data_IF_280029196591
#
_entry.id   IF_280029196591
#
_cell.length_a   1.000
_cell.length_b   1.000
_cell.length_c   1.000
_cell.angle_alpha   90.00
_cell.angle_beta   90.00
_cell.angle_gamma   90.00
#
_symmetry.space_group_name_H-M   'P 1'
#
loop_
_entity.id
_entity.type
_entity.pdbx_description
1 polymer ?
#
# COMPACT_ATOMS: atom_id res chain seq x y z
N UNK A 1 19.48 19.40 -17.17
CA UNK A 1 19.09 20.33 -15.90
C UNK A 1 17.28 18.95 -16.11
N UNK A 2 17.11 19.00 -15.38
CA UNK A 2 15.77 17.49 -15.08
C UNK A 2 14.36 18.95 -15.35
N UNK A 3 14.28 19.21 -16.79
CA UNK A 3 13.10 20.03 -16.99
C UNK A 3 11.65 19.79 -16.30
N UNK A 4 11.45 18.67 -15.21
CA UNK A 4 10.50 18.58 -14.72
C UNK A 4 10.27 17.64 -13.20
N UNK A 5 11.20 18.37 -12.63
CA UNK A 5 11.20 18.31 -10.85
C UNK A 5 9.78 18.87 -10.03
N UNK A 6 8.94 17.66 -9.50
CA UNK A 6 7.73 18.13 -9.04
C UNK A 6 7.92 17.88 -7.51
N UNK A 7 9.28 17.34 -7.27
CA UNK A 7 9.04 17.82 -5.55
C UNK A 7 10.99 17.40 -4.88
N UNK A 8 11.49 17.38 -4.16
CA UNK A 8 12.56 17.01 -3.58
C UNK A 8 12.24 16.86 -1.88
N UNK A 9 13.49 16.51 -1.14
CA UNK A 9 13.71 16.64 0.05
C UNK A 9 12.73 15.81 0.92
N UNK A 10 12.15 14.86 0.05
CA UNK A 10 11.17 13.70 1.15
C UNK A 10 11.99 12.77 0.66
N UNK A 11 12.32 11.95 2.10
CA UNK A 11 12.97 10.80 2.56
C UNK A 11 11.64 10.23 2.88
N UNK A 12 11.71 9.35 1.56
CA UNK A 12 10.29 8.68 1.11
C UNK A 12 10.98 6.71 1.33
N UNK A 13 9.85 6.25 1.18
CA UNK A 13 9.88 4.70 1.74
C UNK A 13 8.92 3.76 0.32
N UNK A 14 7.75 3.88 0.43
CA UNK A 14 7.11 3.93 -0.61
C UNK A 14 5.85 5.06 -1.13
N UNK A 15 5.31 4.81 -2.04
CA UNK A 15 4.56 5.83 -2.66
C UNK A 15 3.56 5.55 -3.70
N UNK A 16 2.38 5.83 -3.98
CA UNK A 16 1.22 6.26 -4.81
C UNK A 16 0.93 7.25 -5.53
N UNK A 17 0.83 6.76 -6.88
CA UNK A 17 0.47 8.24 -7.66
C UNK A 17 -0.95 7.62 -8.51
N UNK A 18 -1.84 8.78 -7.53
CA UNK A 18 -3.41 8.56 -7.83
C UNK A 18 -3.76 8.98 -9.48
N UNK A 19 -4.80 8.75 -10.01
CA UNK A 19 -5.30 9.03 -11.52
C UNK A 19 -5.40 10.84 -11.66
N UNK A 20 -5.47 11.78 -10.43
CA UNK A 20 -5.29 12.73 -10.60
C UNK A 20 -4.08 13.66 -10.55
N UNK A 21 -3.26 12.73 -10.64
CA UNK A 21 -1.82 13.21 -10.01
C UNK A 21 -1.01 13.61 -8.68
N UNK A 22 -1.99 13.30 -8.07
CA UNK A 22 -1.80 13.21 -6.18
C UNK A 22 -0.72 12.36 -6.01
N UNK A 23 0.28 12.74 -5.56
CA UNK A 23 1.10 11.36 -4.87
C UNK A 23 1.06 11.76 -3.40
N UNK A 24 0.98 10.26 -2.84
CA UNK A 24 1.29 10.12 -1.27
C UNK A 24 2.57 8.87 -1.66
N UNK A 25 3.14 9.82 -0.16
CA UNK A 25 4.17 9.04 0.38
C UNK A 25 4.21 8.89 1.56
N UNK A 26 4.66 7.25 1.95
CA UNK A 26 4.97 6.89 3.10
C UNK A 26 6.37 7.66 3.80
N UNK A 27 7.17 7.79 4.79
CA UNK A 27 8.26 8.13 5.40
C UNK A 27 8.42 7.82 6.56
N UNK A 28 8.73 6.46 6.86
CA UNK A 28 9.25 5.71 8.38
C UNK A 28 10.33 6.54 8.82
N UNK A 29 10.40 6.74 10.28
CA UNK A 29 11.26 7.22 11.07
C UNK A 29 12.44 6.71 10.36
N UNK A 30 13.84 7.67 10.42
CA UNK A 30 15.29 7.33 10.13
C UNK A 30 15.65 6.24 10.87
N UNK A 31 16.51 4.98 10.58
CA UNK A 31 17.49 4.04 11.95
C UNK A 31 16.52 3.95 13.11
N UNK A 32 17.57 4.61 14.29
CA UNK A 32 16.77 3.95 15.63
C UNK A 32 15.63 5.21 16.37
N UNK A 33 15.26 6.00 15.43
CA UNK A 33 14.63 7.60 15.80
C UNK A 33 13.37 7.11 16.12
N UNK A 34 12.77 7.95 16.69
CA UNK A 34 11.45 7.97 17.33
C UNK A 34 10.65 8.66 17.04
N UNK A 35 11.11 9.82 15.48
CA UNK A 35 10.34 10.52 15.37
C UNK A 35 9.20 9.81 14.68
N UNK A 36 7.60 10.68 14.61
CA UNK A 36 6.43 9.96 14.11
C UNK A 36 6.54 9.23 12.48
N UNK A 37 6.28 8.56 11.96
CA UNK A 37 6.15 8.34 10.36
C UNK A 37 5.19 9.65 9.91
N UNK A 38 5.54 9.86 8.64
CA UNK A 38 4.68 10.89 8.06
C UNK A 38 4.07 10.28 6.83
N UNK A 39 3.26 10.16 6.51
CA UNK A 39 2.22 10.32 5.21
C UNK A 39 2.26 11.62 4.31
N UNK A 40 2.78 11.70 3.14
CA UNK A 40 2.94 13.03 2.72
C UNK A 40 1.62 13.28 1.26
N UNK A 41 1.56 14.07 0.88
CA UNK A 41 0.60 14.75 -0.24
C UNK A 41 1.64 15.84 -0.82
N UNK A 42 1.72 15.21 -2.14
CA UNK A 42 2.10 15.95 -3.34
C UNK A 42 1.75 16.04 -4.48
N UNK A 43 0.96 17.28 -4.78
CA UNK A 43 0.21 17.65 -5.57
C UNK A 43 1.11 18.05 -6.98
N UNK A 44 0.73 17.84 -8.24
CA UNK A 44 1.09 17.98 -9.40
C UNK A 44 2.10 19.18 -9.90
N UNK A 45 1.52 20.30 -8.95
CA UNK A 45 2.04 21.50 -9.30
C UNK A 45 2.93 21.93 -7.95
N UNK A 46 3.89 20.27 -7.55
CA UNK A 46 4.41 20.39 -6.11
C UNK A 46 4.01 20.72 -4.96
N UNK A 47 3.19 21.34 -4.44
CA UNK A 47 2.99 21.57 -3.31
C UNK A 47 2.66 20.21 -2.76
N UNK A 48 3.41 19.88 -1.53
CA UNK A 48 3.82 19.47 -0.69
C UNK A 48 2.97 19.80 1.01
N UNK A 49 2.34 18.65 1.94
CA UNK A 49 1.70 18.54 2.97
C UNK A 49 2.19 17.49 3.64
N UNK A 50 2.00 17.09 4.83
CA UNK A 50 2.35 15.84 5.77
C UNK A 50 0.28 15.90 5.66
N UNK A 51 -0.16 14.99 5.51
CA UNK A 51 -1.68 14.18 5.69
C UNK A 51 -1.85 13.68 6.51
N UNK A 52 -1.23 12.50 7.51
CA UNK A 52 -0.66 12.06 8.87
C UNK A 52 0.12 11.93 9.22
N UNK A 53 0.65 11.59 10.99
CA UNK A 53 1.67 11.80 11.49
C UNK A 53 1.66 10.36 12.57
N UNK A 54 0.50 9.80 12.49
CA UNK A 54 -0.13 8.61 13.63
C UNK A 54 0.16 7.17 12.72
N UNK A 55 0.60 6.80 12.11
CA UNK A 55 1.19 5.27 12.18
C UNK A 55 2.47 5.29 12.23
N UNK A 56 2.81 3.93 13.54
CA UNK A 56 3.97 4.12 14.21
C UNK A 56 5.18 3.82 13.16
N UNK A 57 5.12 2.96 11.80
CA UNK A 57 5.88 2.86 10.97
C UNK A 57 5.36 2.54 9.51
N UNK A 58 5.15 3.92 8.93
CA UNK A 58 4.60 4.03 7.58
C UNK A 58 5.42 3.14 6.37
N UNK A 59 4.90 2.16 6.29
CA UNK A 59 5.68 1.22 5.46
C UNK A 59 4.51 1.78 3.79
N UNK A 60 4.18 0.09 3.60
CA UNK A 60 3.34 0.32 1.95
C UNK A 60 2.36 1.40 1.80
N UNK A 61 2.05 1.36 0.89
CA UNK A 61 1.09 2.49 0.70
C UNK A 61 0.08 2.29 -0.78
N UNK A 62 -1.29 2.26 -0.47
CA UNK A 62 -1.82 1.99 -2.01
C UNK A 62 -2.98 2.97 -2.31
N UNK A 63 -3.93 3.13 -3.62
CA UNK A 63 -5.19 3.58 -3.25
C UNK A 63 -6.02 2.34 -3.57
N UNK A 64 -7.28 2.75 -2.62
CA UNK A 64 -8.70 1.60 -3.36
C UNK A 64 -9.36 1.53 -5.14
N UNK A 65 -9.43 0.80 -5.59
CA UNK A 65 -9.54 0.80 -6.49
C UNK A 65 -10.43 2.18 -7.36
N UNK A 66 -11.26 2.61 -6.71
CA UNK A 66 -12.14 3.49 -7.19
C UNK A 66 -11.51 4.61 -6.07
N UNK A 67 -10.40 4.64 -5.38
CA UNK A 67 -9.36 5.74 -5.07
C UNK A 67 -10.36 6.76 -4.27
N UNK A 68 -11.70 6.11 -3.76
CA UNK A 68 -12.10 6.50 -2.37
C UNK A 68 -10.96 6.41 -0.75
N UNK A 69 -10.22 5.16 -0.66
CA UNK A 69 -9.72 5.07 0.43
C UNK A 69 -8.16 5.26 -0.13
N UNK A 70 -7.17 5.87 0.99
CA UNK A 70 -5.90 5.33 1.29
C UNK A 70 -5.97 3.92 2.22
N UNK A 71 -4.75 3.42 2.12
CA UNK A 71 -4.16 2.41 2.77
C UNK A 71 -2.97 2.67 2.58
N UNK A 72 -2.46 2.91 4.28
CA UNK A 72 -1.36 2.65 4.61
C UNK A 72 -0.73 1.56 5.57
N UNK A 73 0.34 0.53 5.09
CA UNK A 73 0.29 -0.35 6.26
C UNK A 73 1.67 0.52 7.25
N UNK A 74 1.36 0.04 8.35
CA UNK A 74 1.78 0.27 9.67
C UNK A 74 2.65 -1.42 9.78
N UNK A 75 3.84 -1.36 9.51
CA UNK A 75 4.87 -2.37 9.51
C UNK A 75 5.27 -2.97 11.00
N UNK A 76 4.75 -2.37 12.08
CA UNK A 76 5.39 -2.72 13.16
C UNK A 76 4.51 -3.03 14.36
N UNK A 77 2.78 -3.10 13.40
CA UNK A 77 1.51 -3.80 13.84
C UNK A 77 1.12 -4.63 13.36
N UNK A 78 -0.41 -5.40 13.73
CA UNK A 78 -1.06 -5.93 12.72
C UNK A 78 -1.50 -4.92 11.22
N UNK A 79 -1.57 -4.11 11.84
CA UNK A 79 -2.31 -3.75 10.70
C UNK A 79 -2.16 -2.31 9.23
N UNK A 80 -2.89 -2.91 8.46
CA UNK A 80 -3.46 -1.39 7.50
C UNK A 80 -4.32 -0.41 7.94
N UNK A 81 -3.99 0.65 8.15
CA UNK A 81 -4.54 1.77 8.22
C UNK A 81 -5.70 2.11 6.75
N UNK A 82 -6.61 2.61 7.31
CA UNK A 82 -7.62 3.10 5.62
C UNK A 82 -7.72 4.79 6.18
N UNK A 83 -7.85 5.35 5.15
CA UNK A 83 -8.44 7.03 5.20
C UNK A 83 -9.45 7.17 4.04
N UNK A 84 -10.36 7.74 4.29
CA UNK A 84 -10.99 8.38 3.29
C UNK A 84 -10.55 9.87 2.86
N UNK A 85 -9.99 9.77 1.22
CA UNK A 85 -9.39 10.85 0.43
C UNK A 85 -10.26 11.62 0.22
N UNK A 86 -10.55 13.17 0.68
CA UNK A 86 -11.07 13.90 0.40
C UNK A 86 -10.61 14.76 -0.99
N UNK A 87 -11.83 15.28 -1.63
CA UNK A 87 -12.04 16.09 -2.84
C UNK A 87 -10.61 17.16 -2.70
N UNK A 88 -9.77 16.88 -1.95
CA UNK A 88 -8.50 18.22 -2.35
C UNK A 88 -7.31 17.73 -2.26
N UNK A 89 -7.48 16.30 -1.94
CA UNK A 89 -6.72 15.37 -1.36
C UNK A 89 -5.87 14.76 -0.03
N UNK A 90 -6.54 15.93 1.16
CA UNK A 90 -6.28 15.12 2.22
C UNK A 90 -7.11 14.62 2.71
N UNK A 91 -6.73 13.88 4.06
CA UNK A 91 -7.07 12.27 4.58
C UNK A 91 -7.88 12.56 5.57
N UNK A 92 -9.21 11.74 5.88
CA UNK A 92 -9.89 11.53 6.88
C UNK A 92 -10.68 10.61 7.29
N UNK A 93 -11.10 10.43 8.54
CA UNK A 93 -11.93 9.30 9.12
C UNK A 93 -10.68 8.24 8.89
N UNK A 94 -9.62 8.08 9.62
CA UNK A 94 -8.22 7.26 9.92
C UNK A 94 -8.78 6.08 10.54
N UNK A 95 -8.77 4.95 10.09
CA UNK A 95 -8.93 3.72 10.68
C UNK A 95 -8.54 2.09 10.93
N UNK A 96 -7.90 1.51 11.85
CA UNK A 96 -7.36 0.27 11.41
C UNK A 96 -8.63 -0.39 11.07
N UNK A 97 -7.98 -0.68 9.45
CA UNK A 97 -8.98 -1.34 8.86
C UNK A 97 -8.43 -3.19 8.27
N UNK A 98 -7.40 -3.58 7.57
CA UNK A 98 -7.31 -5.34 7.73
C UNK A 98 -6.25 -5.29 8.70
N UNK A 99 -6.69 -6.31 9.33
CA UNK A 99 -6.20 -6.95 10.28
C UNK A 99 -5.31 -8.20 9.65
N UNK A 100 -3.90 -8.12 10.12
CA UNK A 100 -2.87 -9.14 9.23
C UNK A 100 -2.86 -10.04 10.56
N UNK A 101 -2.64 -11.52 9.91
CA UNK A 101 -2.36 -12.56 11.02
C UNK A 101 -0.31 -12.06 10.97
N UNK A 102 0.08 -13.18 11.76
CA UNK A 102 1.62 -13.01 12.47
C UNK A 102 1.97 -14.44 12.85
N UNK A 103 3.16 -15.18 12.80
CA UNK A 103 3.31 -16.01 13.54
C UNK A 103 3.03 -15.89 15.16
N UNK A 104 3.05 -16.69 16.06
CA UNK A 104 2.34 -16.90 17.19
C UNK A 104 4.01 -16.47 18.02
N UNK A 105 4.85 -16.39 17.51
CA UNK A 105 5.88 -15.92 18.32
C UNK A 105 6.12 -14.28 17.94
N UNK A 106 5.23 -13.62 17.33
CA UNK A 106 5.31 -12.18 17.50
C UNK A 106 4.15 -11.58 17.26
N UNK A 107 4.39 -9.85 17.51
CA UNK A 107 3.15 -9.17 17.95
C UNK A 107 2.73 -8.11 16.54
N UNK A 108 3.70 -8.46 15.08
CA UNK A 108 3.83 -7.57 14.29
C UNK A 108 3.70 -8.77 13.01
N UNK A 109 2.99 -8.07 11.81
CA UNK A 109 2.78 -8.58 10.67
C UNK A 109 3.93 -8.48 9.76
N UNK A 110 5.05 -7.04 10.30
CA UNK A 110 5.61 -6.98 9.36
C UNK A 110 5.36 -6.22 7.62
N UNK A 111 4.29 -5.51 7.66
CA UNK A 111 3.50 -5.40 6.56
C UNK A 111 4.72 -4.13 5.86
N UNK A 112 4.66 -4.45 4.92
CA UNK A 112 5.71 -4.25 3.37
C UNK A 112 5.02 -3.55 2.51
N UNK A 113 5.19 -3.45 1.37
CA UNK A 113 4.82 -2.87 -0.33
C UNK A 113 3.29 -3.61 0.00
N UNK A 114 2.36 -2.91 -0.51
CA UNK A 114 1.32 -3.41 -0.55
C UNK A 114 0.21 -3.09 -2.13
N UNK A 115 -0.81 -3.97 -2.34
CA UNK A 115 -1.44 -3.69 -3.72
C UNK A 115 -2.58 -3.65 -4.00
N UNK A 116 -3.42 -3.93 -4.91
CA UNK A 116 -5.06 -4.04 -4.89
C UNK A 116 -5.42 -4.67 -5.98
N UNK A 117 -6.59 -5.44 -6.39
CA UNK A 117 -6.68 -5.64 -7.66
C UNK A 117 -8.18 -4.96 -7.94
N UNK A 118 -8.60 -4.97 -9.07
CA UNK A 118 -10.01 -4.30 -9.74
C UNK A 118 -10.92 -4.65 -9.22
N UNK A 119 -11.33 -5.70 -8.22
CA UNK A 119 -12.37 -6.74 -7.57
C UNK A 119 -12.10 -5.98 -6.32
N UNK A 120 -11.52 -5.18 -5.61
CA UNK A 120 -11.20 -4.67 -4.06
C UNK A 120 -10.67 -5.65 -2.92
N UNK A 121 -9.73 -6.89 -3.76
CA UNK A 121 -9.25 -7.06 -2.69
C UNK A 121 -7.62 -6.21 -1.74
N UNK A 122 -6.74 -6.35 -1.05
CA UNK A 122 -5.68 -5.81 -0.87
C UNK A 122 -4.93 -6.96 -1.22
N UNK A 123 -3.39 -6.89 -1.47
CA UNK A 123 -2.35 -7.72 -0.94
C UNK A 123 -1.17 -7.32 0.00
N UNK A 124 -0.99 -7.80 0.91
CA UNK A 124 0.03 -7.38 1.51
C UNK A 124 1.36 -8.36 1.86
N UNK A 125 2.43 -7.76 1.49
CA UNK A 125 4.30 -8.27 1.62
C UNK A 125 4.09 -8.62 3.49
N UNK A 126 3.74 -9.38 3.99
CA UNK A 126 4.06 -10.43 5.39
C UNK A 126 5.14 -11.08 5.42
N UNK A 127 5.64 -11.30 6.84
CA UNK A 127 5.79 -11.92 7.40
C UNK A 127 5.91 -13.63 7.07
N UNK A 128 4.62 -13.53 7.14
CA UNK A 128 3.69 -14.90 6.68
C UNK A 128 4.04 -15.16 5.24
N UNK A 129 3.87 -14.23 4.35
CA UNK A 129 3.96 -14.40 3.01
C UNK A 129 2.76 -13.13 2.28
N UNK A 130 2.44 -13.20 1.24
CA UNK A 130 1.21 -12.14 0.81
C UNK A 130 -0.22 -12.62 1.53
N UNK A 131 -0.32 -11.64 2.23
CA UNK A 131 -1.77 -11.93 2.76
C UNK A 131 -2.71 -11.16 1.72
N UNK A 132 -3.79 -11.63 1.31
CA UNK A 132 -5.09 -11.24 0.55
C UNK A 132 -6.35 -10.92 1.42
N UNK A 133 -6.37 -9.65 1.36
CA UNK A 133 -7.67 -9.17 2.71
C UNK A 133 -8.98 -8.41 1.41
N UNK A 134 -9.98 -9.50 1.98
CA UNK A 134 -11.25 -8.70 1.06
C UNK A 134 -11.58 -7.17 1.35
N UNK A 135 -12.60 -6.38 0.76
CA UNK A 135 -13.02 -5.78 1.04
C UNK A 135 -13.48 -5.33 2.63
N UNK A 136 -14.23 -6.40 3.30
CA UNK A 136 -14.77 -5.96 4.56
C UNK A 136 -13.47 -5.88 5.39
N UNK A 137 -11.75 -6.47 5.29
CA UNK A 137 -10.60 -5.61 6.07
C UNK A 137 -10.33 -7.62 6.60
N UNK A 138 -10.81 -8.85 5.94
CA UNK A 138 -10.29 -10.00 6.90
C UNK A 138 -9.36 -10.81 5.82
N UNK A 139 -8.65 -11.40 6.00
CA UNK A 139 -8.02 -12.02 5.73
C UNK A 139 -8.28 -13.44 5.05
N UNK A 140 -8.54 -13.52 3.68
CA UNK A 140 -8.70 -14.62 3.33
C UNK A 140 -8.23 -15.81 2.47
N UNK A 141 -6.79 -15.29 2.68
CA UNK A 141 -5.78 -16.27 1.72
C UNK A 141 -3.96 -15.24 2.26
N UNK A 142 -3.59 -16.46 2.35
CA UNK A 142 -2.12 -16.36 2.63
C UNK A 142 -1.31 -17.34 1.70
N UNK A 143 -0.99 -16.70 0.72
CA UNK A 143 0.20 -16.80 -0.46
C UNK A 143 1.57 -17.03 -0.14
N UNK A 144 2.20 -18.30 0.33
CA UNK A 144 3.50 -18.36 0.79
C UNK A 144 4.46 -17.78 0.15
N UNK A 145 5.72 -17.72 1.16
CA UNK A 145 6.59 -17.10 0.35
C UNK A 145 7.52 -18.40 -0.61
N UNK A 146 8.49 -17.98 -1.51
CA UNK A 146 9.11 -19.03 -2.52
C UNK A 146 10.57 -18.95 -1.96
N UNK A 147 11.40 -18.53 -1.21
CA UNK A 147 12.92 -18.30 -0.98
C UNK A 147 12.46 -17.50 0.09
N UNK A 148 12.44 -16.67 1.27
CA UNK A 148 12.56 -15.66 2.45
C UNK A 148 11.39 -14.58 2.05
N UNK A 149 11.81 -13.69 2.86
CA UNK A 149 10.99 -12.11 3.44
C UNK A 149 10.40 -11.39 1.65
N UNK A 150 9.15 -11.58 2.00
CA UNK A 150 8.34 -10.89 0.45
C UNK A 150 9.04 -9.70 0.99
N UNK A 151 9.39 -8.37 0.45
CA UNK A 151 9.33 -6.90 0.53
C UNK A 151 8.07 -5.94 -0.09
N UNK A 152 8.01 -6.25 -1.21
CA UNK A 152 6.72 -5.75 -2.09
C UNK A 152 6.54 -6.79 -3.54
N UNK A 153 5.36 -5.91 -4.08
CA UNK A 153 4.75 -7.03 -5.03
C UNK A 153 4.06 -5.37 -6.02
N UNK A 154 3.87 -6.00 -6.99
CA UNK A 154 2.82 -5.14 -7.94
C UNK A 154 2.41 -6.18 -9.12
N UNK A 155 1.04 -5.80 -9.90
CA UNK A 155 0.42 -6.58 -10.92
C UNK A 155 1.52 -6.16 -11.89
N UNK A 156 1.22 -6.87 -13.04
CA UNK A 156 1.89 -6.91 -14.30
C UNK A 156 1.25 -7.63 -15.01
N UNK A 157 2.73 -8.06 -16.44
CA UNK A 157 2.06 -8.44 -17.49
C UNK A 157 0.94 -7.79 -18.14
N UNK A 158 0.79 -8.43 -20.05
CA UNK A 158 -0.09 -7.23 -20.72
C UNK A 158 -1.83 -7.48 -20.18
N UNK A 159 -1.62 -8.34 -19.64
CA UNK A 159 -3.30 -8.21 -18.51
C UNK A 159 -3.11 -7.83 -17.32
N UNK A 160 -2.47 -7.46 -16.47
CA UNK A 160 -2.31 -7.22 -15.33
C UNK A 160 -2.86 -7.95 -14.25
N UNK A 161 -2.59 -9.35 -14.80
CA UNK A 161 -3.23 -10.65 -14.00
C UNK A 161 -1.83 -11.40 -13.35
N UNK A 162 -0.65 -10.83 -13.44
CA UNK A 162 0.56 -11.54 -13.25
C UNK A 162 0.74 -10.84 -11.91
N UNK A 163 1.07 -11.29 -10.42
CA UNK A 163 1.71 -10.92 -9.31
C UNK A 163 2.79 -10.88 -9.57
N UNK A 164 3.86 -10.01 -9.33
CA UNK A 164 5.56 -10.00 -9.38
C UNK A 164 5.68 -9.91 -7.78
N UNK A 165 6.57 -10.40 -6.94
CA UNK A 165 7.23 -9.88 -5.90
C UNK A 165 8.68 -10.04 -5.98
N UNK A 166 9.00 -8.72 -4.52
CA UNK A 166 10.17 -8.79 -4.48
C UNK A 166 10.92 -9.95 -3.22
N UNK A 167 11.88 -10.76 -3.46
CA UNK A 167 11.85 -11.86 -2.04
C UNK A 167 13.57 -11.67 -2.11
N UNK A 168 14.03 -11.33 -1.62
CA UNK A 168 15.93 -11.22 -1.07
C UNK A 168 16.36 -10.67 -2.57
N UNK A 169 16.99 -11.34 -2.74
CA UNK A 169 17.79 -11.33 -4.37
C UNK A 169 17.16 -11.12 -5.42
N UNK A 170 15.76 -12.22 -5.73
CA UNK A 170 15.13 -12.59 -6.43
C UNK A 170 13.50 -11.66 -6.47
N UNK A 171 12.85 -11.81 -7.84
CA UNK A 171 11.95 -11.42 -8.23
C UNK A 171 10.72 -12.52 -8.17
N UNK A 172 9.84 -13.00 -7.97
CA UNK A 172 9.13 -14.32 -8.37
C UNK A 172 7.96 -13.50 -8.58
N UNK A 173 7.16 -14.50 -9.90
CA UNK A 173 5.94 -14.05 -10.43
C UNK A 173 4.53 -15.24 -10.32
N UNK A 174 3.34 -14.95 -10.36
CA UNK A 174 2.66 -16.15 -10.37
C UNK A 174 1.36 -15.42 -10.90
N UNK A 175 1.28 -16.36 -11.70
CA UNK A 175 -0.24 -15.72 -12.65
C UNK A 175 -2.00 -15.83 -11.72
N UNK A 176 -2.28 -15.02 -11.44
CA UNK A 176 -3.55 -15.11 -10.89
C UNK A 176 -4.83 -15.02 -11.82
N UNK A 177 -6.36 -15.00 -11.39
CA UNK A 177 -7.17 -14.82 -12.22
C UNK A 177 -8.06 -13.74 -11.28
N UNK A 178 -7.47 -12.43 -11.45
CA UNK A 178 -7.85 -11.11 -11.30
C UNK A 178 -7.26 -10.46 -12.11
N UNK A 179 -7.04 -9.04 -12.23
CA UNK A 179 -6.61 -7.95 -12.72
C UNK A 179 -6.42 -7.22 -11.60
N UNK A 180 -5.27 -6.47 -11.84
CA UNK A 180 -4.65 -5.33 -10.61
C UNK A 180 -5.18 -4.20 -10.82
N UNK A 181 -5.21 -3.29 -10.28
CA UNK A 181 -5.87 -1.96 -10.47
C UNK A 181 -4.52 -1.37 -10.52
N UNK A 182 -4.43 -0.38 -11.41
CA UNK A 182 -3.42 0.85 -11.67
C UNK A 182 -3.71 2.10 -10.85
N UNK A 183 -3.28 2.46 -10.34
CA UNK A 183 -3.51 4.24 -9.31
C UNK A 183 -3.65 5.06 -10.21
N UNK A 184 -2.74 5.16 -11.28
CA UNK A 184 -2.91 5.87 -12.48
C UNK A 184 -3.86 5.87 -13.35
N UNK A 185 -4.45 4.77 -13.68
CA UNK A 185 -5.23 4.46 -14.31
C UNK A 185 -6.65 5.11 -14.03
N UNK A 186 -7.79 5.36 -14.65
CA UNK A 186 -9.10 5.52 -14.25
C UNK A 186 -9.78 4.63 -13.17
N UNK A 187 -9.83 5.42 -12.41
CA UNK A 187 -10.36 4.50 -10.85
C UNK A 187 -12.17 3.50 -11.51
N UNK A 188 -11.99 2.63 -10.55
CA UNK A 188 -12.84 1.64 -11.25
C UNK A 188 -13.35 1.44 -9.46
N UNK A 189 -15.12 1.21 -9.59
CA UNK A 189 -15.66 0.78 -8.46
C UNK A 189 -15.71 -0.46 -8.64
N UNK A 190 -15.34 -1.26 -7.37
CA UNK A 190 -15.46 -2.95 -7.05
C UNK A 190 -16.67 -2.92 -6.93
N UNK A 191 -17.80 -4.46 -7.30
CA UNK A 191 -18.41 -4.73 -7.09
C UNK A 191 -18.71 -5.04 -5.69
N UNK A 192 -20.30 -5.03 -4.94
CA UNK A 192 -20.45 -4.84 -3.57
C UNK A 192 -19.95 -6.26 -3.16
N UNK A 193 -19.34 -6.14 -1.83
CA UNK A 193 -19.09 -7.28 -1.24
C UNK A 193 -20.03 -8.45 -1.55
N UNK A 194 -20.04 -10.44 -2.25
CA UNK A 194 -20.88 -11.20 -1.74
C UNK A 194 -20.73 -11.06 0.36
N UNK A 195 -21.53 -11.09 0.79
CA UNK A 195 -22.04 -11.11 1.90
C UNK A 195 -22.34 -13.07 2.27
#
# INVERSE_FOLDING_TARGET
MFDNLIACEIAGNDLVVAHNGNIYVTHPPGGASNDPSKVWLIKPDGAKRVVDTGVRYANGIALSPDQSLLYVADYRSHWVYSYVVQPDGTLAHKQRYHHLHAPDTDDQSFADGLKVDRDGSLYVATRLGIQVCDQAGRVNVIIPTPNGPITNLVFGGGQFDTLYASCNDKVYKRKLNVTGANAWAAPNKPAAPRL
#
